data_IF_517497190911
#
_entry.id   IF_517497190911
#
_cell.length_a   1.000
_cell.length_b   1.000
_cell.length_c   1.000
_cell.angle_alpha   90.00
_cell.angle_beta   90.00
_cell.angle_gamma   90.00
#
_symmetry.space_group_name_H-M   'P 1'
#
loop_
_entity.id
_entity.type
_entity.pdbx_description
1 polymer ?
#
# COMPACT_ATOMS: atom_id res chain seq x y z
N UNK A 1 -18.78 -62.29 -14.41
CA UNK A 1 -18.85 -60.98 -14.62
C UNK A 1 -17.93 -60.59 -13.60
N UNK A 2 -16.27 -60.30 -14.18
CA UNK A 2 -15.55 -59.59 -13.57
C UNK A 2 -14.72 -58.50 -14.79
N UNK A 3 -14.48 -57.35 -14.07
CA UNK A 3 -13.94 -55.99 -14.43
C UNK A 3 -12.74 -55.87 -15.20
N UNK A 4 -13.05 -55.14 -16.51
CA UNK A 4 -12.00 -54.89 -17.27
C UNK A 4 -11.32 -53.33 -17.30
N UNK A 5 -11.28 -52.63 -16.59
CA UNK A 5 -10.95 -51.28 -15.81
C UNK A 5 -9.75 -51.50 -14.91
N UNK A 6 -8.61 -51.95 -15.31
CA UNK A 6 -7.19 -52.11 -14.33
C UNK A 6 -6.21 -51.41 -15.37
N UNK A 7 -5.75 -50.31 -15.50
CA UNK A 7 -4.62 -49.66 -16.07
C UNK A 7 -3.28 -50.82 -16.31
N UNK A 8 -2.53 -50.68 -17.51
CA UNK A 8 -1.05 -51.49 -17.66
C UNK A 8 -0.44 -51.29 -15.91
N UNK A 9 0.02 -52.50 -15.83
CA UNK A 9 0.73 -52.81 -14.95
C UNK A 9 2.14 -52.16 -15.04
N UNK A 10 2.11 -51.21 -14.59
CA UNK A 10 3.92 -50.45 -14.71
C UNK A 10 4.96 -51.22 -14.81
N UNK A 11 5.75 -50.53 -16.74
CA UNK A 11 6.77 -51.41 -16.81
C UNK A 11 7.65 -51.43 -16.67
N UNK A 12 8.01 -52.15 -15.45
CA UNK A 12 9.58 -52.58 -15.23
C UNK A 12 10.26 -53.37 -16.35
N UNK A 13 11.54 -52.49 -16.41
CA UNK A 13 12.54 -52.69 -17.50
C UNK A 13 12.78 -52.03 -18.71
N UNK A 14 12.25 -51.11 -19.08
CA UNK A 14 13.07 -49.95 -19.82
C UNK A 14 14.33 -49.01 -19.11
N UNK A 15 15.51 -49.80 -19.50
CA UNK A 15 16.50 -48.79 -19.10
C UNK A 15 16.90 -47.99 -18.61
N UNK A 16 16.07 -46.59 -19.45
CA UNK A 16 16.13 -45.63 -19.22
C UNK A 16 15.18 -45.03 -18.57
N UNK A 17 14.66 -45.68 -18.15
CA UNK A 17 12.99 -45.32 -16.94
C UNK A 17 13.61 -45.50 -15.94
N UNK A 18 14.49 -46.45 -15.33
CA UNK A 18 15.03 -46.81 -13.91
C UNK A 18 16.18 -45.99 -13.77
N UNK A 19 17.30 -45.23 -15.06
CA UNK A 19 17.66 -43.34 -14.33
C UNK A 19 17.08 -42.35 -14.39
N UNK A 20 15.92 -42.68 -14.82
CA UNK A 20 14.78 -41.62 -15.29
C UNK A 20 14.44 -41.07 -14.07
N UNK A 21 13.81 -42.30 -13.05
CA UNK A 21 12.76 -42.42 -12.05
C UNK A 21 13.81 -42.43 -10.49
N UNK A 22 16.00 -42.91 -11.02
CA UNK A 22 16.42 -42.55 -9.69
C UNK A 22 16.82 -41.20 -9.83
N UNK A 23 17.03 -41.02 -11.24
CA UNK A 23 17.24 -38.78 -11.22
C UNK A 23 16.00 -38.06 -10.45
N UNK A 24 14.73 -38.60 -10.48
CA UNK A 24 13.35 -37.62 -10.05
C UNK A 24 13.14 -38.14 -9.09
N UNK A 25 14.19 -39.62 -8.10
CA UNK A 25 14.33 -39.65 -6.34
C UNK A 25 15.04 -38.88 -6.14
N UNK A 26 16.15 -38.64 -6.44
CA UNK A 26 17.52 -37.90 -5.95
C UNK A 26 17.48 -36.13 -6.57
N UNK A 27 16.15 -35.89 -6.99
CA UNK A 27 15.92 -34.57 -7.10
C UNK A 27 14.95 -34.50 -6.10
N UNK A 28 13.72 -35.18 -5.81
CA UNK A 28 12.93 -34.98 -4.25
C UNK A 28 13.68 -34.85 -3.19
N UNK A 29 14.95 -35.83 -3.25
CA UNK A 29 15.32 -36.17 -1.94
C UNK A 29 16.36 -34.96 -1.73
N UNK A 30 16.95 -33.82 -2.52
CA UNK A 30 17.30 -32.95 -2.41
C UNK A 30 17.01 -31.64 -2.08
N UNK A 31 17.46 -31.14 -0.66
CA UNK A 31 17.32 -30.28 0.08
C UNK A 31 17.22 -28.55 -0.63
N UNK A 32 18.03 -29.18 -2.05
CA UNK A 32 18.36 -27.45 -3.28
C UNK A 32 16.94 -27.44 -3.84
N UNK A 33 15.95 -26.52 -3.06
CA UNK A 33 14.65 -26.18 -3.68
C UNK A 33 15.11 -24.77 -4.48
N UNK A 34 15.44 -25.38 -6.01
CA UNK A 34 15.73 -24.14 -6.93
C UNK A 34 14.39 -23.12 -6.82
N UNK A 35 14.71 -21.86 -6.23
CA UNK A 35 13.67 -21.04 -5.60
C UNK A 35 13.26 -20.10 -6.72
N UNK A 36 12.49 -21.41 -7.86
CA UNK A 36 12.15 -20.85 -8.94
C UNK A 36 12.00 -19.58 -9.56
N UNK A 37 11.30 -18.93 -10.64
CA UNK A 37 10.72 -17.35 -10.90
C UNK A 37 9.79 -16.70 -10.23
N UNK A 38 9.49 -17.68 -9.32
CA UNK A 38 8.24 -17.09 -8.37
C UNK A 38 8.89 -16.45 -7.48
N UNK A 39 10.14 -17.11 -6.67
CA UNK A 39 10.75 -16.54 -5.68
C UNK A 39 11.89 -15.05 -5.87
N UNK A 40 11.72 -14.71 -7.05
CA UNK A 40 12.17 -13.69 -7.46
C UNK A 40 11.23 -12.78 -6.85
N UNK A 41 11.61 -11.43 -6.16
CA UNK A 41 10.76 -10.33 -6.08
C UNK A 41 10.41 -9.53 -7.69
N UNK A 42 9.25 -9.54 -7.63
CA UNK A 42 8.14 -9.02 -8.71
C UNK A 42 8.99 -7.52 -8.85
N UNK A 43 9.30 -6.90 -10.17
CA UNK A 43 9.04 -5.63 -10.00
C UNK A 43 8.68 -4.70 -9.33
N UNK A 44 6.92 -5.04 -9.16
CA UNK A 44 5.81 -4.65 -8.27
C UNK A 44 6.23 -4.53 -7.22
N UNK A 45 6.67 -5.66 -6.47
CA UNK A 45 7.21 -6.15 -5.07
C UNK A 45 8.12 -5.14 -4.89
N UNK A 46 8.64 -5.00 -5.10
CA UNK A 46 10.21 -3.95 -5.24
C UNK A 46 9.59 -2.95 -5.07
N UNK A 47 8.78 -2.17 -5.81
CA UNK A 47 8.46 -1.08 -6.21
C UNK A 47 7.42 -0.81 -4.83
N UNK A 48 6.13 -1.87 -4.30
CA UNK A 48 6.01 -1.75 -3.21
C UNK A 48 6.41 -1.23 -1.95
N UNK A 49 7.69 -1.84 -1.88
CA UNK A 49 8.62 -1.84 -0.60
C UNK A 49 8.86 -0.44 -0.54
N UNK A 50 9.47 -0.31 -1.75
CA UNK A 50 10.18 1.30 -1.55
C UNK A 50 9.64 2.41 -1.43
N UNK A 51 7.65 2.29 -2.04
CA UNK A 51 7.01 2.82 -1.77
C UNK A 51 6.44 3.16 -0.13
N UNK A 52 6.50 1.63 0.76
CA UNK A 52 6.56 1.91 1.99
C UNK A 52 7.90 2.05 2.86
N UNK A 53 8.42 1.98 2.39
CA UNK A 53 9.93 2.76 3.12
C UNK A 53 9.44 4.44 3.04
N UNK A 54 9.62 4.87 1.99
CA UNK A 54 9.50 6.18 1.93
C UNK A 54 8.49 6.96 2.24
N UNK A 55 7.32 6.38 2.21
CA UNK A 55 5.91 6.74 3.50
C UNK A 55 6.59 7.05 4.52
N UNK A 56 6.76 5.97 5.40
CA UNK A 56 7.28 5.12 6.19
C UNK A 56 8.64 6.80 7.28
N UNK A 57 9.52 6.78 6.28
CA UNK A 57 10.09 7.76 6.79
C UNK A 57 9.89 9.18 6.61
N UNK A 58 9.01 9.58 5.67
CA UNK A 58 8.28 10.71 5.03
C UNK A 58 7.46 11.02 6.49
N UNK A 59 6.38 10.06 7.23
CA UNK A 59 5.62 10.04 8.23
C UNK A 59 6.64 10.13 9.24
N UNK A 60 7.49 9.43 9.63
CA UNK A 60 8.17 9.70 10.80
C UNK A 60 9.06 10.87 10.81
N UNK A 61 9.32 11.72 9.88
CA UNK A 61 10.20 13.04 9.52
C UNK A 61 8.60 14.22 10.32
N UNK A 62 7.88 13.72 9.67
CA UNK A 62 6.94 14.66 9.87
C UNK A 62 6.03 14.89 11.27
N UNK A 63 5.63 13.87 11.62
CA UNK A 63 5.67 13.54 13.49
C UNK A 63 6.32 14.29 14.10
N UNK A 64 7.52 14.15 13.83
CA UNK A 64 9.28 15.22 14.65
C UNK A 64 9.02 16.15 14.58
N UNK A 65 8.87 17.00 13.13
CA UNK A 65 8.41 18.69 13.05
C UNK A 65 7.12 18.88 13.37
N UNK A 66 5.94 17.86 13.42
CA UNK A 66 4.78 18.38 13.84
C UNK A 66 5.13 18.80 15.88
N UNK A 67 5.27 17.44 16.25
CA UNK A 67 5.65 17.99 17.96
C UNK A 67 6.39 18.92 18.26
N UNK A 68 7.27 19.34 17.39
CA UNK A 68 8.40 20.31 17.73
C UNK A 68 7.72 21.56 17.35
N UNK A 69 7.29 21.87 16.57
CA UNK A 69 6.84 23.38 15.82
C UNK A 69 5.25 23.08 15.84
N UNK A 70 4.34 22.71 16.14
CA UNK A 70 3.21 22.55 15.96
C UNK A 70 2.99 23.01 17.37
N UNK A 71 2.07 24.95 17.84
CA UNK A 71 1.64 24.81 18.83
C UNK A 71 0.46 23.86 19.31
N UNK A 72 0.45 24.14 21.07
CA UNK A 72 -0.48 22.65 20.97
C UNK A 72 -1.86 22.53 20.79
N UNK A 73 -2.42 24.39 20.27
CA UNK A 73 -4.14 24.23 19.54
C UNK A 73 -4.06 23.79 18.52
N UNK A 74 -2.81 23.45 17.61
CA UNK A 74 -3.36 22.78 16.29
C UNK A 74 -2.56 21.21 16.52
N UNK A 75 -2.50 20.75 17.20
CA UNK A 75 -2.62 19.20 17.93
C UNK A 75 -3.72 18.34 17.56
N UNK A 76 -4.69 18.97 18.36
CA UNK A 76 -5.77 18.33 17.86
C UNK A 76 -6.37 18.12 16.88
N UNK A 77 -6.20 18.81 15.57
CA UNK A 77 -6.29 18.62 14.34
C UNK A 77 -5.75 17.28 13.64
N UNK A 78 -4.96 16.80 14.41
CA UNK A 78 -3.93 15.13 13.63
C UNK A 78 -3.50 15.53 12.64
N UNK A 79 -2.82 16.43 11.95
CA UNK A 79 -2.53 16.92 10.69
C UNK A 79 -1.77 16.05 10.04
N UNK A 80 -1.73 15.00 9.15
CA UNK A 80 -1.19 13.96 8.64
C UNK A 80 -0.62 15.00 7.20
N UNK A 81 0.62 13.73 6.91
CA UNK A 81 1.76 14.65 6.25
C UNK A 81 0.90 14.17 4.67
N UNK A 82 0.25 15.12 4.66
CA UNK A 82 -0.55 14.64 2.69
C UNK A 82 0.17 15.27 1.70
N UNK A 83 1.22 14.52 0.40
CA UNK A 83 2.11 14.91 -0.28
C UNK A 83 0.73 15.20 -1.63
N UNK A 84 -0.31 14.62 -1.24
CA UNK A 84 -0.95 14.04 -2.58
C UNK A 84 -1.38 14.87 -3.79
N UNK A 85 -1.25 16.31 -3.37
CA UNK A 85 -1.72 17.43 -3.62
C UNK A 85 -1.70 18.82 -3.37
N UNK A 86 -0.90 19.98 -3.77
CA UNK A 86 -0.86 21.27 -3.29
C UNK A 86 -2.30 21.51 -3.96
N UNK A 87 -3.67 22.00 -2.72
CA UNK A 87 -4.58 22.42 -3.61
C UNK A 87 -4.35 23.51 -4.58
N UNK A 88 -5.15 23.73 -5.53
CA UNK A 88 -4.68 24.75 -6.33
C UNK A 88 -5.14 26.33 -6.01
N UNK A 89 -5.81 26.23 -4.78
CA UNK A 89 -6.60 27.53 -4.47
C UNK A 89 -5.26 28.29 -3.67
N UNK A 90 -4.04 27.26 -3.21
CA UNK A 90 -2.94 28.01 -2.61
C UNK A 90 -2.16 28.79 -4.16
N UNK A 91 -1.92 28.66 -5.26
CA UNK A 91 -1.72 29.07 -6.01
C UNK A 91 -2.63 30.79 -6.35
N UNK A 92 -3.37 30.65 -5.73
CA UNK A 92 -4.65 32.12 -6.34
C UNK A 92 -3.44 33.21 -4.95
N UNK A 93 -3.75 34.51 -5.35
CA UNK A 93 -3.32 35.67 -4.55
C UNK A 93 -3.69 35.78 -3.02
N UNK A 94 -3.18 36.11 -2.11
CA UNK A 94 -3.54 36.00 -0.84
C UNK A 94 -4.67 36.72 -0.51
N UNK A 95 -5.44 37.92 -1.09
CA UNK A 95 -6.42 38.19 -1.27
C UNK A 95 -7.80 37.63 -1.07
N UNK A 96 -7.69 36.86 -2.54
CA UNK A 96 -8.52 35.68 -2.89
C UNK A 96 -8.25 35.08 -2.06
N UNK A 97 -7.92 33.95 -1.56
CA UNK A 97 -7.48 32.89 -1.05
C UNK A 97 -8.49 33.59 0.48
N UNK A 98 -7.88 34.62 1.17
CA UNK A 98 -8.88 34.93 2.21
C UNK A 98 -9.94 34.99 1.79
N UNK A 99 -10.61 35.72 0.70
CA UNK A 99 -11.99 35.29 0.53
C UNK A 99 -12.80 34.51 0.80
N UNK A 100 -11.92 33.76 -0.12
CA UNK A 100 -12.57 32.67 -0.53
C UNK A 100 -12.93 31.51 0.27
N UNK A 101 -11.46 31.41 1.66
CA UNK A 101 -11.95 30.97 3.21
C UNK A 101 -13.12 31.11 3.46
N UNK A 102 -13.32 33.27 3.50
CA UNK A 102 -14.30 33.56 4.97
C UNK A 102 -15.81 33.05 4.08
N UNK A 103 -15.73 33.22 2.80
CA UNK A 103 -17.21 32.87 2.08
C UNK A 103 -17.49 31.07 2.54
N UNK A 104 -16.40 30.27 2.49
CA UNK A 104 -16.46 28.55 2.46
C UNK A 104 -16.78 28.72 4.47
N UNK A 105 -16.07 29.34 5.09
CA UNK A 105 -15.97 29.32 6.98
C UNK A 105 -17.36 29.97 7.13
N UNK A 106 -18.27 30.69 6.00
CA UNK A 106 -19.49 31.69 6.59
C UNK A 106 -18.87 32.81 7.32
N UNK A 107 -17.57 32.95 7.58
CA UNK A 107 -16.93 33.59 8.11
C UNK A 107 -18.20 35.38 7.59
N UNK A 108 -18.00 35.99 8.61
CA UNK A 108 -18.80 37.40 8.22
C UNK A 108 -20.28 37.28 8.38
N UNK A 109 -20.90 35.85 8.40
CA UNK A 109 -22.17 35.60 8.41
C UNK A 109 -22.74 35.48 9.72
N UNK A 110 -23.49 37.11 9.95
CA UNK A 110 -23.62 37.45 11.25
C UNK A 110 -25.20 37.32 10.82
N UNK A 111 -25.98 36.54 10.02
CA UNK A 111 -27.47 36.01 10.32
C UNK A 111 -28.58 35.81 11.36
N UNK A 112 -27.44 34.63 12.26
CA UNK A 112 -27.71 34.43 13.02
C UNK A 112 -28.26 35.69 14.09
N UNK A 113 -26.68 36.08 14.42
CA UNK A 113 -26.87 37.29 15.34
C UNK A 113 -27.53 38.31 15.45
N UNK A 114 -28.26 38.65 13.85
CA UNK A 114 -29.66 39.73 13.89
C UNK A 114 -30.72 39.22 14.54
N UNK A 115 -31.24 37.47 14.07
CA UNK A 115 -32.05 36.97 14.02
C UNK A 115 -32.47 37.16 16.19
N UNK A 116 -30.96 36.50 16.57
CA UNK A 116 -31.89 36.65 18.05
C UNK A 116 -31.84 38.11 18.65
N UNK A 117 -31.87 38.85 18.20
CA UNK A 117 -31.58 40.63 18.76
C UNK A 117 -33.09 41.10 18.17
N UNK A 118 -33.36 40.35 17.37
CA UNK A 118 -35.28 41.04 16.51
C UNK A 118 -36.15 40.60 17.36
N UNK A 119 -36.08 39.26 18.03
CA UNK A 119 -37.29 38.55 18.95
C UNK A 119 -37.66 39.93 20.21
#
# INVERSE_FOLDING_TARGET
MRSIYGGPPGHQGITGNEAADSLADAGAKSDIVDPGPTAQPTISGIGSIARSLAHNVTSGWWRKKTSQRCQGGYRKWQLDYALKKEPMELKLSRPTLHRLLALRSRHGDFEAYYKTFQA
#
